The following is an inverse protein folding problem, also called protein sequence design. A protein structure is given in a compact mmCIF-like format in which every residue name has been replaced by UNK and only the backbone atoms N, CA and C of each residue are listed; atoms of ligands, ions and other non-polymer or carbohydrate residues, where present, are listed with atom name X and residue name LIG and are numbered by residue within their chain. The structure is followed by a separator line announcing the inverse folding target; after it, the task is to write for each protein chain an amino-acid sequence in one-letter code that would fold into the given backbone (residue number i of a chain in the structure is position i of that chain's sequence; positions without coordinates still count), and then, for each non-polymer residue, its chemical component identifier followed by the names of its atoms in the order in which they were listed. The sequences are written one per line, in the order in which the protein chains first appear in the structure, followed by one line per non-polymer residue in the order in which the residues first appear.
data_IF_740311689904
#
_entry.id   IF_740311689904
#
_cell.length_a   1.000
_cell.length_b   1.000
_cell.length_c   1.000
_cell.angle_alpha   90.00
_cell.angle_beta   90.00
_cell.angle_gamma   90.00
#
_symmetry.space_group_name_H-M   'P 1'
#
loop_
_entity.id
_entity.type
_entity.pdbx_description
1 polymer ?
#
# COMPACT_ATOMS: atom_id res chain seq x y z
N UNK A 1 -4.75 0.82 4.71
CA UNK A 1 -5.64 1.82 5.23
C UNK A 1 -6.76 1.10 4.73
N UNK A 2 -7.33 0.80 3.49
CA UNK A 2 -8.40 0.21 3.08
C UNK A 2 -9.19 -0.71 4.41
N UNK A 3 -8.32 -1.58 4.60
CA UNK A 3 -9.03 -2.92 5.37
C UNK A 3 -9.14 -1.95 7.14
N UNK A 4 -8.34 -0.96 7.28
CA UNK A 4 -8.74 -0.10 8.82
C UNK A 4 -9.94 0.63 8.57
N UNK A 5 -10.30 1.30 7.38
CA UNK A 5 -11.69 1.91 7.48
C UNK A 5 -12.53 1.13 7.23
N UNK A 6 -12.67 0.29 6.85
CA UNK A 6 -13.81 -1.28 6.63
C UNK A 6 -13.53 -1.91 8.03
N UNK A 7 -12.99 -1.83 9.29
CA UNK A 7 -13.05 -2.20 10.40
C UNK A 7 -12.85 -3.62 10.32
N UNK A 8 -12.23 -3.79 9.43
CA UNK A 8 -12.32 -5.78 9.61
C UNK A 8 -10.30 -6.11 9.24
N UNK A 9 -10.50 -7.30 9.35
CA UNK A 9 -9.15 -8.12 10.14
C UNK A 9 -8.64 -8.43 8.66
N UNK A 10 -6.86 -8.18 8.70
CA UNK A 10 -6.16 -8.92 7.37
C UNK A 10 -6.59 -10.04 6.80
N UNK A 11 -6.71 -10.71 8.30
CA UNK A 11 -7.03 -12.40 7.89
C UNK A 11 -8.46 -13.05 7.38
N UNK A 12 -9.64 -11.89 7.09
CA UNK A 12 -10.75 -11.93 7.03
C UNK A 12 -11.45 -12.13 5.46
N UNK A 13 -11.94 -12.74 5.04
CA UNK A 13 -12.66 -13.41 3.93
C UNK A 13 -12.64 -11.93 2.96
N UNK A 14 -12.53 -12.33 1.44
CA UNK A 14 -12.15 -10.92 1.16
C UNK A 14 -14.10 -10.67 0.55
N UNK A 15 -14.46 -11.67 0.67
CA UNK A 15 -16.38 -11.00 0.41
C UNK A 15 -16.81 -10.34 1.48
N UNK A 16 -16.18 -10.24 3.42
CA UNK A 16 -16.41 -9.75 4.01
C UNK A 16 -15.87 -8.56 4.19
N UNK A 17 -14.93 -8.32 3.81
CA UNK A 17 -14.07 -7.18 3.84
C UNK A 17 -14.73 -5.97 2.83
N UNK A 18 -14.74 -6.72 1.33
CA UNK A 18 -15.07 -5.69 0.07
C UNK A 18 -16.25 -5.63 -0.23
N UNK A 19 -17.15 -6.42 -0.02
CA UNK A 19 -18.88 -6.85 -1.15
C UNK A 19 -19.87 -6.56 -0.39
N UNK A 20 -19.73 -6.35 1.34
CA UNK A 20 -20.62 -5.37 1.95
C UNK A 20 -20.58 -4.82 2.99
N UNK A 21 -19.63 -3.69 3.07
CA UNK A 21 -19.32 -2.90 4.04
C UNK A 21 -20.17 -2.49 4.92
N UNK A 22 -21.00 -3.16 6.43
CA UNK A 22 -21.90 -2.72 7.25
C UNK A 22 -21.09 -1.68 7.77
N UNK A 23 -20.10 -0.79 7.97
CA UNK A 23 -19.91 -0.10 8.64
C UNK A 23 -18.34 0.41 8.21
N UNK A 24 -18.35 1.84 7.14
CA UNK A 24 -17.15 2.55 7.07
C UNK A 24 -16.76 3.35 7.86
N UNK A 25 -15.73 3.49 8.70
CA UNK A 25 -15.51 4.39 9.21
C UNK A 25 -13.98 5.68 8.85
N UNK A 26 -14.36 6.88 8.67
CA UNK A 26 -13.28 7.57 8.27
C UNK A 26 -11.85 7.57 9.30
N UNK A 27 -10.76 8.03 8.53
CA UNK A 27 -9.83 8.62 9.75
C UNK A 27 -10.01 9.89 10.30
N UNK A 28 -9.57 9.69 11.87
CA UNK A 28 -9.92 11.31 11.97
C UNK A 28 -8.59 12.03 11.50
N UNK A 29 -9.26 13.22 11.64
CA UNK A 29 -8.42 14.18 11.89
C UNK A 29 -6.75 14.22 12.01
N UNK A 30 -6.90 13.82 13.34
CA UNK A 30 -5.73 13.73 14.35
C UNK A 30 -4.56 12.60 13.36
N UNK A 31 -5.84 11.38 12.55
CA UNK A 31 -4.93 10.46 11.89
C UNK A 31 -4.28 10.29 10.99
N UNK A 32 -5.23 11.35 9.47
CA UNK A 32 -4.84 12.13 8.70
C UNK A 32 -3.71 12.91 8.32
N UNK A 33 -3.46 14.01 9.69
CA UNK A 33 -2.38 14.79 10.35
C UNK A 33 -1.16 13.80 10.20
N UNK A 34 -1.26 13.06 11.20
CA UNK A 34 -0.21 11.89 11.76
C UNK A 34 0.85 11.13 10.09
N UNK A 35 -0.70 10.40 9.94
CA UNK A 35 0.02 9.57 8.51
C UNK A 35 0.02 10.01 6.97
N UNK A 36 -0.32 11.43 6.89
CA UNK A 36 0.11 12.10 5.79
C UNK A 36 1.58 12.74 6.02
N UNK A 37 1.88 13.03 7.54
CA UNK A 37 3.37 13.38 7.76
C UNK A 37 4.38 12.22 7.87
N UNK A 38 4.01 11.12 8.21
CA UNK A 38 4.46 9.95 7.69
C UNK A 38 4.73 9.42 6.61
N UNK A 39 4.19 9.16 6.18
CA UNK A 39 4.04 9.02 4.06
C UNK A 39 4.86 10.09 3.57
N UNK A 40 4.92 11.49 3.78
CA UNK A 40 5.65 12.50 3.26
C UNK A 40 7.21 12.35 3.74
N UNK A 41 7.39 12.17 5.12
CA UNK A 41 8.63 11.62 5.56
C UNK A 41 9.34 10.77 4.61
N UNK A 42 9.00 9.53 4.51
CA UNK A 42 9.51 8.52 4.16
C UNK A 42 9.70 8.76 2.51
N UNK A 43 8.73 9.66 1.66
CA UNK A 43 8.30 9.41 0.23
C UNK A 43 10.12 10.94 0.06
N UNK A 44 10.06 11.46 1.15
CA UNK A 44 11.34 12.76 0.94
C UNK A 44 12.43 11.89 1.04
N UNK A 45 12.47 11.11 2.00
CA UNK A 45 13.41 9.73 2.23
C UNK A 45 13.75 9.37 1.28
N UNK A 46 12.80 8.31 0.78
CA UNK A 46 13.32 7.27 -1.07
C UNK A 46 13.72 8.55 -1.66
N UNK A 47 13.38 9.67 -2.16
CA UNK A 47 13.65 10.82 -3.02
C UNK A 47 15.36 11.17 -2.92
N UNK A 48 15.51 11.86 -1.96
CA UNK A 48 16.51 12.00 -1.30
C UNK A 48 17.87 10.78 -1.33
N UNK A 49 17.62 9.57 -1.73
CA UNK A 49 18.01 8.61 -1.45
C UNK A 49 17.96 8.23 -3.27
N UNK A 50 17.60 8.64 -3.84
CA UNK A 50 17.01 8.06 -4.94
C UNK A 50 15.95 7.08 -5.95
N UNK A 51 15.61 6.87 -5.19
CA UNK A 51 14.79 5.74 -4.66
C UNK A 51 13.44 6.53 -4.91
N UNK A 52 12.71 6.06 -6.78
CA UNK A 52 11.78 6.30 -6.87
C UNK A 52 10.43 5.31 -6.19
N UNK A 53 9.43 6.38 -6.04
CA UNK A 53 8.05 5.44 -5.16
C UNK A 53 6.83 5.69 -5.73
N UNK A 54 6.45 5.98 -7.38
CA UNK A 54 5.27 6.09 -8.02
C UNK A 54 4.38 5.58 -8.16
N UNK A 55 4.17 4.46 -7.11
CA UNK A 55 2.70 3.32 -6.84
C UNK A 55 2.06 3.81 -5.33
N UNK A 56 2.17 5.64 -4.78
CA UNK A 56 1.68 5.43 -3.23
C UNK A 56 0.28 5.16 -3.52
N UNK A 57 -0.32 4.38 -3.07
CA UNK A 57 -2.24 4.27 -2.97
C UNK A 57 -2.78 3.76 -1.53
N UNK A 58 -4.18 4.02 -1.20
CA UNK A 58 -4.11 3.52 0.33
C UNK A 58 -3.88 1.71 0.43
N UNK A 59 -3.78 1.00 -0.37
CA UNK A 59 -3.87 -0.38 -1.04
C UNK A 59 -1.97 -0.79 0.00
N UNK A 60 -1.36 0.50 -1.29
CA UNK A 60 0.24 0.30 -0.66
C UNK A 60 0.81 0.64 1.03
N UNK A 61 -0.24 1.28 1.85
CA UNK A 61 -0.05 1.97 3.05
C UNK A 61 -0.52 0.85 4.03
N UNK A 62 0.35 0.34 4.67
CA UNK A 62 -0.18 -0.76 6.08
C UNK A 62 -0.19 0.44 7.54
N UNK A 63 -0.86 0.02 8.13
CA UNK A 63 -1.09 0.90 9.78
C UNK A 63 -1.19 0.25 10.20
N UNK A 64 -0.51 0.58 11.04
CA UNK A 64 0.59 -0.44 12.67
C UNK A 64 -0.25 0.76 13.94
N UNK A 65 -1.13 0.47 14.69
CA UNK A 65 -1.19 1.55 15.77
C UNK A 65 -0.88 3.01 15.35
N UNK A 66 -0.17 3.49 15.49
CA UNK A 66 -0.03 5.73 15.19
C UNK A 66 0.73 5.26 14.13
N UNK A 67 1.65 4.74 13.46
CA UNK A 67 2.27 4.21 12.53
C UNK A 67 1.77 4.19 11.08
N UNK A 68 2.38 4.29 9.79
CA UNK A 68 1.90 3.77 8.85
C UNK A 68 3.15 3.20 8.44
N UNK A 69 3.19 2.45 7.56
CA UNK A 69 4.31 1.75 6.92
C UNK A 69 4.31 1.45 5.19
N UNK A 70 4.97 2.30 4.21
CA UNK A 70 5.07 2.02 2.65
C UNK A 70 5.10 0.51 2.34
N UNK A 71 4.50 -0.30 1.81
CA UNK A 71 4.93 -1.41 1.05
C UNK A 71 5.27 -1.44 -0.50
N UNK A 72 5.82 -2.26 -0.65
CA UNK A 72 6.43 -2.73 -2.20
C UNK A 72 7.49 -1.65 -2.42
N UNK A 73 8.08 -1.56 -1.39
CA UNK A 73 9.60 -1.17 -1.87
C UNK A 73 10.39 -1.38 -2.97
N UNK A 74 10.47 -2.91 -2.90
CA UNK A 74 11.34 -3.92 -3.26
C UNK A 74 10.51 -3.58 -5.33
N UNK A 75 9.66 -3.24 -5.27
CA UNK A 75 9.42 -3.14 -6.80
C UNK A 75 9.71 -2.00 -7.36
N UNK A 76 10.52 -1.02 -6.64
CA UNK A 76 10.75 0.47 -7.14
C UNK A 76 12.91 0.01 -7.68
N UNK A 77 13.17 -1.00 -6.52
CA UNK A 77 14.59 -1.73 -6.99
C UNK A 77 14.39 -2.50 -7.69
N UNK A 78 13.61 -3.32 -7.98
CA UNK A 78 13.95 -4.71 -9.00
C UNK A 78 12.66 -4.54 -10.38
N UNK A 79 12.60 -3.17 -10.47
CA UNK A 79 12.32 -2.98 -11.62
C UNK A 79 11.49 -3.32 -13.03
N UNK A 80 10.08 -3.80 -12.25
CA UNK A 80 9.18 -4.10 -13.26
C UNK A 80 8.00 -3.07 -13.48
N UNK A 81 8.56 -1.54 -14.35
CA UNK A 81 7.19 -1.43 -14.71
C UNK A 81 5.96 -2.34 -14.94
N UNK A 82 4.67 -1.97 -14.70
CA UNK A 82 3.50 -2.55 -14.97
C UNK A 82 3.23 -2.59 -15.99
N UNK A 83 4.39 -1.89 -17.27
CA UNK A 83 4.31 -2.11 -18.65
C UNK A 83 5.10 -3.60 -19.04
N UNK A 84 6.18 -4.07 -18.18
CA UNK A 84 6.65 -5.28 -18.59
C UNK A 84 6.22 -6.76 -18.12
N UNK A 85 5.20 -6.35 -17.44
CA UNK A 85 4.76 -7.72 -16.52
C UNK A 85 4.28 -8.73 -17.40
N UNK A 86 3.81 -8.41 -18.58
CA UNK A 86 3.11 -9.22 -19.63
C UNK A 86 4.38 -10.10 -19.86
N UNK A 87 5.81 -9.30 -20.77
CA UNK A 87 6.94 -10.27 -20.99
C UNK A 87 7.54 -11.39 -19.98
N UNK A 88 7.11 -10.81 -18.92
CA UNK A 88 8.01 -11.73 -17.72
C UNK A 88 7.39 -13.17 -17.54
N UNK A 89 5.60 -12.71 -17.63
CA UNK A 89 4.48 -13.87 -17.15
C UNK A 89 5.09 -15.02 -18.85
N UNK A 90 5.51 -14.81 -19.64
CA UNK A 90 5.83 -15.40 -20.72
C UNK A 90 6.99 -16.78 -20.09
N UNK A 91 8.01 -16.36 -19.29
CA UNK A 91 9.22 -17.23 -18.83
C UNK A 91 9.00 -18.18 -17.64
N UNK A 92 7.58 -18.09 -17.48
CA UNK A 92 7.15 -19.02 -16.64
C UNK A 92 7.06 -20.64 -16.75
N UNK A 93 7.42 -20.74 -17.93
CA UNK A 93 7.52 -22.23 -18.38
C UNK A 93 8.89 -22.65 -17.85
N UNK A 94 8.78 -22.93 -16.83
CA UNK A 94 10.30 -23.87 -16.36
C UNK A 94 9.92 -25.09 -16.06
N UNK A 95 10.42 -26.50 -16.53
CA UNK A 95 9.92 -28.03 -16.13
C UNK A 95 10.06 -28.31 -14.88
#
# INVERSE_FOLDING_TARGET
IRVFLLKAKPKDPFLKKYCNPKKIQGLELQQIKTYGRQILEVLKFLHEKGFPYGHLHSANVMLDGDTCKLLDLENSLLGLPSFYRSYFSQFRKIN
#
